data_IF_036603657600
#
_entry.id   IF_036603657600
#
_cell.length_a   1.000
_cell.length_b   1.000
_cell.length_c   1.000
_cell.angle_alpha   90.00
_cell.angle_beta   90.00
_cell.angle_gamma   90.00
#
_symmetry.space_group_name_H-M   'P 1'
#
loop_
_entity.id
_entity.type
_entity.pdbx_description
1 polymer ?
#
# COMPACT_ATOMS: atom_id res chain seq x y z
N UNK A 1 -16.67 15.00 -16.13
CA UNK A 1 -17.51 15.62 -14.94
C UNK A 1 -17.42 16.79 -14.21
N UNK A 2 -18.24 17.40 -13.70
CA UNK A 2 -18.22 18.44 -12.31
C UNK A 2 -17.40 18.37 -11.69
N UNK A 3 -16.73 19.64 -11.33
CA UNK A 3 -15.61 19.70 -10.63
C UNK A 3 -15.50 19.12 -8.98
N UNK A 4 -16.94 19.39 -8.73
CA UNK A 4 -17.56 19.15 -7.18
C UNK A 4 -17.98 17.58 -6.94
N UNK A 5 -18.20 16.51 -8.29
CA UNK A 5 -18.22 15.10 -7.96
C UNK A 5 -16.80 14.56 -8.42
N UNK A 6 -15.70 15.15 -8.58
CA UNK A 6 -14.65 15.04 -8.72
C UNK A 6 -13.82 14.62 -7.63
N UNK A 7 -14.44 16.32 -6.58
CA UNK A 7 -13.62 15.97 -5.69
C UNK A 7 -14.26 15.72 -3.99
N UNK A 8 -15.47 14.54 -4.17
CA UNK A 8 -15.96 14.23 -3.67
C UNK A 8 -15.72 12.67 -3.62
N UNK A 9 -15.93 12.25 -4.89
CA UNK A 9 -14.50 11.17 -4.56
C UNK A 9 -13.53 10.64 -4.74
N UNK A 10 -12.86 11.82 -4.74
CA UNK A 10 -11.40 11.92 -4.26
C UNK A 10 -10.87 11.76 -2.70
N UNK A 11 -12.06 12.69 -1.38
CA UNK A 11 -12.00 12.29 -0.44
C UNK A 11 -12.77 10.86 -0.24
N UNK A 12 -14.05 10.71 -0.39
CA UNK A 12 -13.92 8.87 -0.44
C UNK A 12 -12.85 8.14 -0.39
N UNK A 13 -12.39 7.87 -1.71
CA UNK A 13 -11.02 6.91 -1.79
C UNK A 13 -9.99 7.81 -0.59
N UNK A 14 -9.84 8.99 -0.58
CA UNK A 14 -9.11 9.11 0.69
C UNK A 14 -8.99 8.45 2.18
N UNK A 15 -10.21 8.42 2.33
CA UNK A 15 -10.94 7.68 3.88
C UNK A 15 -11.18 5.89 3.54
N UNK A 16 -10.96 5.80 2.28
CA UNK A 16 -10.93 4.23 2.08
C UNK A 16 -9.54 3.57 2.06
N UNK A 17 -8.53 4.29 1.94
CA UNK A 17 -7.40 3.78 2.14
C UNK A 17 -6.58 4.58 3.79
N UNK A 18 -7.15 5.63 4.08
CA UNK A 18 -6.93 5.74 5.34
C UNK A 18 -7.65 4.22 6.05
N UNK A 19 -8.92 4.18 6.18
CA UNK A 19 -9.70 2.76 6.77
C UNK A 19 -9.44 1.56 6.37
N UNK A 20 -8.20 1.29 5.15
CA UNK A 20 -7.55 0.09 5.06
C UNK A 20 -6.10 -0.03 5.95
N UNK A 21 -5.51 1.36 5.68
CA UNK A 21 -4.49 1.28 6.82
C UNK A 21 -4.72 0.97 8.60
N UNK A 22 -5.67 1.95 9.06
CA UNK A 22 -6.13 1.52 10.11
C UNK A 22 -6.70 0.78 10.65
N UNK A 23 -7.45 -0.01 9.25
CA UNK A 23 -8.16 -1.37 10.02
C UNK A 23 -6.83 -2.85 10.15
N UNK A 24 -5.61 -2.58 9.25
CA UNK A 24 -4.46 -3.87 9.60
C UNK A 24 -4.11 -3.46 11.23
N UNK A 25 -3.72 -2.21 11.21
CA UNK A 25 -3.34 -1.55 12.68
C UNK A 25 -4.19 -2.22 14.16
N UNK A 26 -5.11 -1.95 13.67
CA UNK A 26 -6.46 -2.32 14.99
C UNK A 26 -6.59 -3.82 14.48
N UNK A 27 -6.49 -4.87 13.23
CA UNK A 27 -6.07 -6.08 13.32
C UNK A 27 -4.61 -6.30 14.33
N UNK A 28 -3.96 -5.90 14.17
CA UNK A 28 -2.81 -6.31 14.94
C UNK A 28 -2.59 -5.74 16.31
N UNK A 29 -3.27 -4.83 16.65
CA UNK A 29 -3.77 -4.61 18.20
C UNK A 29 -4.55 -5.70 18.88
N UNK A 30 -5.47 -5.95 17.69
CA UNK A 30 -6.57 -7.44 18.02
C UNK A 30 -5.80 -8.44 18.65
N UNK A 31 -4.76 -9.07 18.22
CA UNK A 31 -4.02 -9.96 17.81
C UNK A 31 -3.15 -9.87 19.10
N UNK A 32 -2.88 -9.07 19.73
CA UNK A 32 -2.23 -9.08 21.19
C UNK A 32 -3.18 -9.54 22.37
N UNK A 33 -4.34 -8.49 22.35
CA UNK A 33 -5.47 -8.40 23.09
C UNK A 33 -6.48 -9.78 22.97
N UNK A 34 -6.99 -10.32 22.17
CA UNK A 34 -7.54 -11.43 21.96
C UNK A 34 -7.48 -12.67 21.14
N UNK A 35 -7.50 -13.36 22.14
CA UNK A 35 -7.09 -14.90 22.17
C UNK A 35 -8.07 -15.31 20.73
N UNK A 36 -9.12 -15.24 20.47
CA UNK A 36 -9.63 -15.84 19.24
C UNK A 36 -9.06 -15.11 17.68
N UNK A 37 -8.65 -13.94 17.88
CA UNK A 37 -8.28 -13.17 16.85
C UNK A 37 -6.95 -13.38 16.38
N UNK A 38 -6.08 -13.69 17.54
CA UNK A 38 -4.72 -14.35 17.61
C UNK A 38 -4.78 -15.73 16.57
N UNK A 39 -5.28 -16.48 17.24
CA UNK A 39 -5.53 -17.93 16.28
C UNK A 39 -5.94 -18.00 15.21
N UNK A 40 -6.85 -16.94 14.73
CA UNK A 40 -7.33 -16.84 13.50
C UNK A 40 -5.91 -16.78 12.44
N UNK A 41 -5.58 -15.07 12.75
CA UNK A 41 -4.43 -14.75 12.38
C UNK A 41 -3.21 -15.55 11.96
N UNK A 42 -3.06 -16.29 12.78
CA UNK A 42 -2.06 -16.96 12.89
C UNK A 42 -2.03 -18.23 12.31
N UNK A 43 -3.49 -18.70 11.95
CA UNK A 43 -3.74 -19.86 10.72
C UNK A 43 -3.43 -19.34 9.39
N UNK A 44 -4.49 -17.89 9.66
CA UNK A 44 -4.00 -17.41 8.15
C UNK A 44 -2.62 -17.01 7.65
N UNK A 45 -1.96 -16.85 9.04
CA UNK A 45 -0.21 -16.04 8.51
C UNK A 45 0.53 -17.67 8.04
N UNK A 46 0.01 -18.63 8.66
CA UNK A 46 0.08 -19.98 7.98
C UNK A 46 0.50 -20.32 6.92
N UNK A 47 -1.02 -20.29 6.64
CA UNK A 47 -1.62 -20.66 5.14
C UNK A 47 -1.00 -19.65 3.89
N UNK A 48 -0.82 -18.32 4.48
CA UNK A 48 -0.13 -17.01 3.63
C UNK A 48 1.06 -17.89 3.31
N UNK A 49 2.33 -18.18 4.97
CA UNK A 49 3.72 -18.57 4.09
C UNK A 49 3.65 -19.22 3.37
N UNK A 50 2.48 -20.68 3.15
CA UNK A 50 2.54 -22.24 2.19
C UNK A 50 2.14 -21.58 1.24
N UNK A 51 1.53 -20.13 0.58
CA UNK A 51 1.29 -20.33 -0.69
C UNK A 51 1.76 -19.08 -1.10
N UNK A 52 0.85 -18.07 -1.47
CA UNK A 52 1.01 -16.99 -1.87
C UNK A 52 2.11 -15.99 -1.16
N UNK A 53 2.27 -16.04 -0.32
CA UNK A 53 3.85 -15.36 0.75
C UNK A 53 4.69 -15.99 0.68
N UNK A 54 4.66 -17.37 0.31
CA UNK A 54 6.34 -18.05 -0.01
C UNK A 54 7.40 -17.17 0.19
N UNK A 55 8.70 -17.64 1.16
CA UNK A 55 9.63 -16.69 1.16
C UNK A 55 10.37 -16.79 -0.34
N UNK A 56 10.05 -17.70 -1.22
CA UNK A 56 10.70 -17.27 -2.59
C UNK A 56 9.71 -15.98 -3.10
N UNK A 57 8.69 -16.03 -3.10
CA UNK A 57 7.77 -15.58 -3.43
C UNK A 57 7.63 -13.61 -3.24
N UNK A 58 7.66 -14.16 -1.22
CA UNK A 58 7.96 -12.55 -1.22
C UNK A 58 9.69 -12.13 -1.66
N UNK A 59 10.59 -12.57 -1.88
CA UNK A 59 11.54 -12.25 -2.68
C UNK A 59 11.50 -11.59 -3.98
N UNK A 60 10.61 -12.44 -4.75
CA UNK A 60 10.13 -11.92 -5.74
C UNK A 60 9.36 -10.76 -5.88
N UNK A 61 9.10 -10.63 -4.73
CA UNK A 61 7.92 -9.68 -4.87
C UNK A 61 8.62 -7.99 -4.22
N UNK A 62 9.71 -8.28 -3.12
CA UNK A 62 10.51 -7.34 -3.36
C UNK A 62 11.29 -6.65 -4.65
N UNK A 63 12.00 -7.78 -5.14
CA UNK A 63 12.59 -7.11 -6.84
C UNK A 63 11.35 -6.68 -7.55
N UNK A 64 10.33 -7.28 -7.46
CA UNK A 64 9.15 -6.19 -7.64
C UNK A 64 8.87 -5.37 -7.70
N UNK A 65 8.82 -4.96 -6.14
CA UNK A 65 8.85 -3.58 -5.63
C UNK A 65 9.92 -2.45 -5.93
N UNK A 66 11.03 -3.06 -6.04
CA UNK A 66 12.55 -1.62 -6.48
C UNK A 66 11.94 -1.53 -7.84
N UNK A 67 11.65 -2.16 -8.86
CA UNK A 67 11.30 -2.06 -10.03
C UNK A 67 10.14 -0.60 -9.96
N UNK A 68 9.20 -1.23 -9.22
CA UNK A 68 7.61 -0.19 -9.32
C UNK A 68 8.29 1.22 -8.70
N UNK A 69 9.28 1.17 -7.49
CA UNK A 69 9.69 2.30 -6.86
C UNK A 69 10.49 3.10 -7.94
N UNK A 70 11.59 2.69 -8.78
CA UNK A 70 12.31 3.13 -10.05
C UNK A 70 10.85 3.84 -10.66
N UNK A 71 10.09 3.30 -10.91
CA UNK A 71 9.30 3.88 -12.31
C UNK A 71 8.22 5.05 -11.83
N UNK A 72 7.98 4.51 -10.54
CA UNK A 72 7.33 5.78 -10.04
C UNK A 72 8.00 6.92 -9.57
N UNK A 73 9.63 6.73 -9.39
CA UNK A 73 10.29 8.30 -8.79
C UNK A 73 10.69 8.87 -10.23
N UNK A 74 10.59 7.77 -11.44
CA UNK A 74 10.82 8.36 -12.67
C UNK A 74 9.41 9.57 -13.19
N UNK A 75 8.59 8.90 -12.84
CA UNK A 75 7.12 9.55 -12.87
C UNK A 75 6.61 10.75 -12.15
N UNK A 76 7.51 11.01 -10.89
CA UNK A 76 7.71 12.30 -10.19
C UNK A 76 8.51 13.23 -10.38
N UNK A 77 10.08 12.94 -11.12
CA UNK A 77 10.78 13.43 -11.86
C UNK A 77 9.92 14.60 -12.96
N UNK A 78 9.38 13.08 -14.06
CA UNK A 78 8.96 13.65 -14.90
C UNK A 78 7.86 15.24 -14.39
N UNK A 79 6.98 14.09 -13.54
CA UNK A 79 6.03 15.40 -13.06
C UNK A 79 6.21 17.04 -12.93
N UNK A 80 8.25 16.93 -12.57
CA UNK A 80 8.06 18.13 -11.92
C UNK A 80 8.73 19.08 -13.15
N UNK A 81 9.54 18.20 -14.21
CA UNK A 81 9.92 18.46 -15.24
C UNK A 81 9.35 19.38 -16.11
N UNK A 82 8.24 18.72 -16.43
CA UNK A 82 7.33 19.36 -17.59
C UNK A 82 5.92 20.34 -16.81
N UNK A 83 6.15 20.59 -15.30
CA UNK A 83 5.64 21.16 -15.12
C UNK A 83 4.06 20.86 -14.63
N UNK A 84 3.60 19.79 -14.58
CA UNK A 84 2.48 18.82 -14.26
C UNK A 84 1.35 20.27 -12.77
N UNK A 85 -0.22 20.07 -13.26
CA UNK A 85 -0.87 20.47 -12.24
C UNK A 85 -0.04 20.39 -10.83
N UNK A 86 -0.11 21.06 -9.53
CA UNK A 86 0.19 20.48 -8.54
C UNK A 86 -0.44 19.68 -7.53
N UNK A 87 -1.97 19.39 -8.39
CA UNK A 87 -2.41 18.13 -7.75
C UNK A 87 -1.92 16.81 -8.44
N UNK A 88 -1.61 16.75 -9.45
CA UNK A 88 -0.73 15.38 -10.40
C UNK A 88 0.57 15.56 -9.43
N UNK A 89 1.10 16.89 -9.50
CA UNK A 89 2.62 16.31 -8.34
C UNK A 89 2.46 15.46 -6.78
N UNK A 90 1.34 15.94 -6.33
CA UNK A 90 1.20 15.83 -5.18
C UNK A 90 0.69 14.37 -5.15
N UNK A 91 -0.07 14.23 -6.18
CA UNK A 91 -0.45 12.44 -6.03
C UNK A 91 0.81 11.47 -6.70
N UNK A 92 1.44 12.63 -7.29
CA UNK A 92 2.83 11.27 -8.09
C UNK A 92 3.48 11.37 -6.60
N UNK A 93 4.12 12.10 -5.44
CA UNK A 93 4.48 12.04 -4.15
C UNK A 93 4.06 10.85 -3.67
N UNK A 94 2.91 11.17 -3.39
CA UNK A 94 1.99 10.14 -1.91
C UNK A 94 2.47 8.60 -2.97
N UNK A 95 2.41 8.40 -4.25
CA UNK A 95 2.13 7.54 -4.89
C UNK A 95 3.60 6.59 -4.29
N UNK A 96 4.61 8.14 -4.65
CA UNK A 96 6.14 7.48 -4.42
C UNK A 96 6.40 6.81 -3.00
N UNK A 97 5.90 7.37 -1.75
CA UNK A 97 5.66 7.36 -0.42
C UNK A 97 4.97 5.95 -0.44
N UNK A 98 4.22 5.71 -0.98
CA UNK A 98 3.24 4.80 -0.78
C UNK A 98 4.08 2.98 -1.22
N UNK A 99 5.28 3.29 -2.30
CA UNK A 99 5.50 2.28 -2.85
C UNK A 99 6.85 1.98 -2.02
N UNK A 100 7.33 2.81 -1.37
CA UNK A 100 8.38 2.71 -0.32
C UNK A 100 8.05 1.95 0.75
N UNK A 101 6.67 2.59 1.55
CA UNK A 101 6.56 2.24 2.51
C UNK A 101 5.87 0.63 2.29
N UNK A 102 5.68 0.34 1.03
CA UNK A 102 5.72 -1.22 1.06
C UNK A 102 6.70 -1.88 0.83
N UNK A 103 7.86 -1.02 0.07
CA UNK A 103 9.12 -1.96 0.42
C UNK A 103 9.52 -1.77 1.94
N UNK A 104 9.20 -1.43 2.57
CA UNK A 104 10.12 -1.54 3.94
C UNK A 104 9.00 -2.12 4.73
N UNK A 105 7.95 -2.52 4.33
CA UNK A 105 7.08 -3.53 5.00
C UNK A 105 7.66 -4.89 4.54
N UNK A 106 8.12 -5.54 3.42
CA UNK A 106 8.73 -6.20 2.78
C UNK A 106 9.93 -6.58 3.56
N UNK A 107 11.13 -5.40 3.92
CA UNK A 107 11.98 -5.90 4.25
C UNK A 107 12.36 -5.37 5.98
N UNK A 108 11.43 -4.88 6.31
CA UNK A 108 11.79 -4.59 8.03
C UNK A 108 11.16 -5.82 8.65
N UNK A 109 12.22 -5.97 9.62
CA UNK A 109 12.19 -7.40 10.69
C UNK A 109 11.18 -6.80 11.40
N UNK A 110 10.78 -5.30 12.01
CA UNK A 110 9.46 -5.07 12.45
C UNK A 110 8.66 -5.93 11.67
N UNK A 111 7.86 -5.64 11.04
CA UNK A 111 6.83 -6.13 10.27
C UNK A 111 6.71 -7.67 10.10
N UNK A 112 7.66 -8.13 10.02
CA UNK A 112 8.17 -9.80 9.70
C UNK A 112 7.52 -10.32 10.48
N UNK A 113 7.93 -9.95 12.44
CA UNK A 113 8.20 -10.64 13.19
C UNK A 113 6.25 -10.50 14.06
N UNK A 114 5.83 -9.63 13.21
CA UNK A 114 3.91 -9.03 13.47
C UNK A 114 2.99 -10.51 12.89
N UNK A 115 2.51 -10.57 13.43
CA UNK A 115 1.62 -12.20 13.44
C UNK A 115 0.70 -11.51 12.18
N UNK A 116 -0.49 -9.85 12.12
CA UNK A 116 -0.31 -9.96 10.69
C UNK A 116 0.11 -9.19 9.56
N UNK A 117 1.52 -10.23 9.79
CA UNK A 117 2.88 -9.17 8.63
C UNK A 117 2.08 -9.46 7.19
N UNK A 118 1.49 -10.30 6.61
CA UNK A 118 0.67 -10.39 5.15
C UNK A 118 -0.38 -9.65 4.98
N UNK A 119 -1.08 -9.29 6.21
CA UNK A 119 -2.37 -8.32 5.69
C UNK A 119 -1.72 -7.12 5.64
N UNK A 120 -0.83 -6.42 6.45
CA UNK A 120 -0.17 -4.87 6.52
C UNK A 120 0.48 -4.81 4.68
N UNK A 121 1.15 -6.42 4.21
CA UNK A 121 1.71 -6.24 3.14
C UNK A 121 0.04 -6.18 2.07
N UNK A 122 -0.01 -6.92 2.21
CA UNK A 122 -1.97 -6.67 1.36
C UNK A 122 -2.63 -5.52 1.26
N UNK A 123 -2.89 -4.92 2.57
CA UNK A 123 -3.22 -3.68 2.56
C UNK A 123 -2.77 -2.14 1.96
N UNK A 124 -1.03 -2.52 2.20
CA UNK A 124 -0.65 -1.64 0.94
C UNK A 124 -0.41 -1.31 -0.08
N UNK A 125 -0.40 -2.86 -0.40
CA UNK A 125 -0.53 -3.29 -1.50
C UNK A 125 -1.94 -2.60 -2.34
N UNK A 126 -2.83 -2.94 -2.31
CA UNK A 126 -4.56 -2.06 -2.16
C UNK A 126 -4.72 -0.99 -1.79
N UNK A 127 -3.88 -0.27 -1.26
CA UNK A 127 -3.65 1.77 -0.73
C UNK A 127 -3.03 1.88 -1.95
N UNK A 128 -1.89 1.47 -2.53
CA UNK A 128 -0.94 1.92 -3.46
C UNK A 128 -1.53 1.79 -4.67
N UNK A 129 -2.36 0.69 -5.01
CA UNK A 129 -3.12 0.04 -6.26
C UNK A 129 -4.44 1.48 -6.66
N UNK A 130 -4.98 1.94 -5.81
CA UNK A 130 -6.25 2.56 -5.45
C UNK A 130 -5.12 4.02 -5.94
N UNK A 131 -4.15 4.27 -5.50
CA UNK A 131 -3.59 5.41 -5.77
C UNK A 131 -2.85 5.93 -7.10
N UNK A 132 -2.55 4.70 -7.61
CA UNK A 132 -2.00 4.57 -8.79
C UNK A 132 -3.42 4.91 -9.81
N UNK A 133 -4.69 4.24 -9.46
CA UNK A 133 -5.44 4.79 -10.40
C UNK A 133 -5.72 5.69 -10.12
N UNK A 134 -5.71 6.99 -9.39
CA UNK A 134 -6.06 8.24 -8.87
C UNK A 134 -4.82 8.59 -9.63
N UNK A 135 -3.44 8.27 -10.12
CA UNK A 135 -2.50 8.92 -10.73
C UNK A 135 -3.07 9.07 -12.33
N UNK A 136 -3.18 7.74 -12.82
CA UNK A 136 -3.47 7.10 -13.89
C UNK A 136 -4.75 8.10 -14.53
N UNK A 137 -6.11 8.61 -13.96
CA UNK A 137 -6.92 9.32 -14.12
C UNK A 137 -6.64 10.89 -14.07
N UNK A 138 -5.87 11.02 -13.29
CA UNK A 138 -5.38 12.89 -13.68
C UNK A 138 -4.31 12.90 -14.17
N UNK A 139 -3.72 12.11 -14.94
CA UNK A 139 -2.63 12.02 -16.04
C UNK A 139 -2.68 13.38 -17.25
N UNK A 140 -3.73 13.33 -17.25
CA UNK A 140 -3.95 14.51 -18.14
C UNK A 140 -3.89 15.77 -17.92
#
# INVERSE_FOLDING_TARGET
MKGKVKKFLYILTLIIQIGIILGVCILQYLTKKKAGVMHHVYYRKYQFENSIFSLDKIETLRIVFIIICIILLINLIYSIIVNKKKFYKIQSIIAFILSISVYIILVSKLFSNMIAYHYFIMAFILVLIIQLLILIFNFK
#
